data_IF_406891383960
#
_entry.id   IF_406891383960
#
_cell.length_a   1.000
_cell.length_b   1.000
_cell.length_c   1.000
_cell.angle_alpha   90.00
_cell.angle_beta   90.00
_cell.angle_gamma   90.00
#
_symmetry.space_group_name_H-M   'P 1'
#
loop_
_entity.id
_entity.type
_entity.pdbx_description
1 polymer ?
#
# COMPACT_ATOMS: atom_id res chain seq x y z
N UNK A 1 7.97 -33.76 -6.38
CA UNK A 1 8.04 -32.83 -7.60
C UNK A 1 7.34 -31.49 -6.80
N UNK A 2 8.42 -30.59 -6.37
CA UNK A 2 8.21 -29.74 -5.81
C UNK A 2 8.02 -27.94 -6.65
N UNK A 3 7.17 -28.04 -7.31
CA UNK A 3 7.43 -26.49 -8.16
C UNK A 3 7.00 -25.55 -6.61
N UNK A 4 7.19 -24.52 -7.21
CA UNK A 4 6.26 -23.45 -6.68
C UNK A 4 6.71 -22.08 -5.50
N UNK A 5 8.11 -22.10 -5.81
CA UNK A 5 8.42 -20.72 -4.75
C UNK A 5 8.13 -19.58 -5.25
N UNK A 6 8.12 -19.54 -6.53
CA UNK A 6 8.20 -18.15 -7.50
C UNK A 6 7.01 -17.89 -7.76
N UNK A 7 5.81 -18.11 -7.47
CA UNK A 7 4.56 -17.30 -7.53
C UNK A 7 4.59 -16.40 -6.44
N UNK A 8 4.68 -16.04 -4.72
CA UNK A 8 4.09 -14.91 -4.07
C UNK A 8 5.46 -13.61 -4.43
N UNK A 9 6.76 -14.14 -4.38
CA UNK A 9 7.51 -13.09 -5.01
C UNK A 9 7.28 -12.39 -6.65
N UNK A 10 7.16 -13.48 -7.38
CA UNK A 10 6.69 -12.90 -9.00
C UNK A 10 5.61 -12.01 -8.91
N UNK A 11 4.33 -12.54 -8.09
CA UNK A 11 2.91 -11.60 -7.73
C UNK A 11 3.25 -10.73 -7.09
N UNK A 12 4.17 -10.57 -6.46
CA UNK A 12 4.36 -8.91 -5.86
C UNK A 12 5.00 -7.80 -6.71
N UNK A 13 5.86 -8.88 -7.45
CA UNK A 13 6.76 -8.12 -8.41
C UNK A 13 6.17 -7.57 -9.37
N UNK A 14 5.26 -8.00 -10.38
CA UNK A 14 4.40 -7.92 -10.79
C UNK A 14 3.19 -6.97 -10.69
N UNK A 15 2.68 -6.93 -9.37
CA UNK A 15 1.75 -5.86 -8.47
C UNK A 15 2.67 -4.45 -8.60
N UNK A 16 4.53 -4.50 -8.50
CA UNK A 16 5.29 -3.18 -8.28
C UNK A 16 5.65 -2.71 -9.69
N UNK A 17 5.25 -3.55 -10.65
CA UNK A 17 6.23 -3.45 -12.40
C UNK A 17 4.65 -2.41 -12.63
N UNK A 18 3.36 -3.79 -12.39
CA UNK A 18 2.75 -3.34 -13.03
C UNK A 18 1.88 -1.87 -13.03
N UNK A 19 1.57 -0.97 -14.29
CA UNK A 19 1.24 0.19 -14.01
C UNK A 19 -0.18 0.87 -14.17
N UNK A 20 -0.77 -0.44 -13.28
CA UNK A 20 -2.26 -0.74 -13.02
C UNK A 20 -2.61 -0.58 -11.28
N UNK A 21 -3.29 0.35 -11.28
CA UNK A 21 -4.42 0.12 -9.89
C UNK A 21 -4.94 -1.69 -9.35
N UNK A 22 -3.60 -2.16 -9.34
CA UNK A 22 -3.80 -3.89 -8.76
C UNK A 22 -4.36 -4.05 -8.10
N UNK A 23 -4.62 -3.42 -6.66
CA UNK A 23 -5.21 -3.07 -5.20
C UNK A 23 -6.46 -3.28 -5.84
N UNK A 24 -7.08 -2.77 -6.81
CA UNK A 24 -9.01 -2.34 -6.75
C UNK A 24 -9.11 -3.93 -7.67
N UNK A 25 -8.62 -4.83 -7.84
CA UNK A 25 -8.74 -6.58 -8.30
C UNK A 25 -8.89 -7.04 -6.75
N UNK A 26 -8.34 -6.75 -5.94
CA UNK A 26 -8.00 -7.35 -4.59
C UNK A 26 -8.78 -6.88 -3.76
N UNK A 27 -8.82 -6.21 -3.26
CA UNK A 27 -9.74 -5.28 -2.53
C UNK A 27 -11.09 -4.24 -3.14
N UNK A 28 -12.05 -5.37 -2.76
CA UNK A 28 -13.18 -4.91 -3.69
C UNK A 28 -13.82 -3.30 -2.42
N UNK A 29 -14.77 -2.83 -3.25
CA UNK A 29 -15.25 -1.47 -2.57
C UNK A 29 -15.81 -2.07 -1.25
N UNK A 30 -16.70 -3.28 -1.60
CA UNK A 30 -17.48 -3.35 -0.61
C UNK A 30 -16.68 -4.00 1.08
N UNK A 31 -15.47 -4.28 0.78
CA UNK A 31 -14.41 -4.63 1.79
C UNK A 31 -14.03 -3.53 2.61
N UNK A 32 -13.70 -2.52 1.36
CA UNK A 32 -13.34 -1.41 2.68
C UNK A 32 -14.05 -0.58 2.91
N UNK A 33 -15.21 -0.38 2.16
CA UNK A 33 -16.82 0.14 2.75
C UNK A 33 -16.98 -0.98 4.13
N UNK A 34 -17.12 -2.07 4.24
CA UNK A 34 -17.31 -2.72 5.60
C UNK A 34 -16.60 -2.54 6.94
N UNK A 35 -15.28 -1.93 6.35
CA UNK A 35 -14.34 -1.76 7.51
C UNK A 35 -14.35 -0.39 8.13
N UNK A 36 -14.20 0.67 7.32
CA UNK A 36 -14.43 1.83 7.14
C UNK A 36 -15.93 2.46 7.79
N UNK A 37 -17.04 1.88 7.17
CA UNK A 37 -18.08 2.23 7.83
C UNK A 37 -18.45 2.95 7.60
N UNK A 38 -19.45 3.98 8.25
CA UNK A 38 -19.86 5.53 8.29
C UNK A 38 -18.54 6.66 7.72
N UNK A 39 -17.02 6.60 8.35
CA UNK A 39 -16.33 6.95 7.36
C UNK A 39 -15.91 6.88 5.82
N UNK A 40 -17.26 7.02 4.83
CA UNK A 40 -17.45 7.23 3.79
C UNK A 40 -17.35 9.06 3.39
N UNK A 41 -15.93 9.70 4.02
CA UNK A 41 -15.76 10.81 3.43
C UNK A 41 -15.40 11.05 1.95
N UNK A 42 -16.53 10.97 0.93
CA UNK A 42 -15.91 11.66 -0.16
C UNK A 42 -14.41 12.80 0.39
N UNK A 43 -13.21 12.23 0.19
CA UNK A 43 -12.06 12.71 0.60
C UNK A 43 -11.47 13.79 -0.03
N UNK A 44 -12.51 14.19 -0.78
CA UNK A 44 -12.00 15.80 -2.34
C UNK A 44 -13.35 16.08 -2.59
N UNK A 45 -13.19 17.51 -3.09
CA UNK A 45 -14.54 18.16 -3.42
C UNK A 45 -14.88 17.37 -4.96
N UNK A 46 -14.10 17.06 -5.40
CA UNK A 46 -14.17 16.61 -6.79
C UNK A 46 -14.80 14.92 -7.14
N UNK A 47 -15.23 14.58 -6.00
CA UNK A 47 -15.55 12.93 -5.90
C UNK A 47 -14.71 11.92 -6.28
N UNK A 48 -13.32 11.95 -6.94
CA UNK A 48 -12.92 11.14 -7.31
C UNK A 48 -11.97 10.19 -6.31
N UNK A 49 -11.68 10.94 -4.94
CA UNK A 49 -10.55 10.24 -4.44
C UNK A 49 -12.04 9.61 -2.98
N UNK A 50 -12.90 8.48 -3.44
CA UNK A 50 -13.47 7.95 -2.06
C UNK A 50 -12.21 6.82 -1.29
N UNK A 51 -12.74 6.66 -0.24
CA UNK A 51 -12.45 5.89 0.52
C UNK A 51 -11.41 4.70 -0.11
N UNK A 52 -12.23 4.39 -1.29
CA UNK A 52 -11.85 3.34 -1.78
C UNK A 52 -10.46 3.19 -3.05
N UNK A 53 -10.76 4.42 -3.63
CA UNK A 53 -10.27 4.94 -4.41
C UNK A 53 -8.64 5.40 -3.50
N UNK A 54 -9.27 5.86 -2.71
CA UNK A 54 -7.77 6.25 -1.86
C UNK A 54 -6.67 5.11 -1.40
N UNK A 55 -7.22 4.36 -0.78
CA UNK A 55 -6.86 3.11 -0.68
C UNK A 55 -6.06 2.20 -1.23
N UNK A 56 -6.45 2.17 -2.77
CA UNK A 56 -6.13 1.47 -3.74
C UNK A 56 -4.62 2.42 -4.20
N UNK A 57 -4.69 3.81 -4.78
CA UNK A 57 -3.73 4.54 -4.89
C UNK A 57 -2.75 4.40 -4.11
N UNK A 58 -3.15 4.51 -2.48
CA UNK A 58 -1.94 5.03 -1.65
C UNK A 58 -1.21 3.48 -1.60
N UNK A 59 -1.80 2.09 -1.49
CA UNK A 59 -1.21 0.86 -1.92
C UNK A 59 -0.35 0.74 -2.46
N UNK A 60 -0.98 1.25 -4.23
CA UNK A 60 0.18 1.56 -5.51
C UNK A 60 1.09 2.43 -5.15
N UNK A 61 1.12 3.50 -4.34
CA UNK A 61 2.26 4.30 -4.36
C UNK A 61 3.48 3.48 -3.06
N UNK A 62 2.79 2.79 -1.88
CA UNK A 62 3.94 1.71 -0.79
C UNK A 62 4.45 1.07 -1.80
N UNK A 63 3.79 0.32 -2.48
CA UNK A 63 4.27 -0.99 -3.24
C UNK A 63 5.50 -0.34 -4.23
N UNK A 64 5.09 1.13 -4.47
CA UNK A 64 6.28 1.43 -6.03
C UNK A 64 7.36 1.95 -5.66
N UNK A 65 8.61 1.31 -6.19
CA UNK A 65 9.99 1.75 -5.80
C UNK A 65 10.17 3.36 -5.24
N UNK A 66 9.91 3.75 -5.94
CA UNK A 66 10.06 5.54 -5.66
C UNK A 66 9.43 6.25 -4.68
N UNK A 67 8.27 5.73 -4.44
CA UNK A 67 6.85 5.92 -2.95
C UNK A 67 6.59 7.48 -3.91
N UNK A 68 6.30 7.98 -4.92
CA UNK A 68 6.34 9.32 -5.30
C UNK A 68 4.21 8.93 -6.12
N UNK A 69 3.84 10.39 -5.03
CA UNK A 69 2.54 10.32 -5.19
C UNK A 69 2.04 10.95 -6.65
N UNK A 70 3.12 11.18 -8.03
CA UNK A 70 2.97 11.81 -8.95
C UNK A 70 2.71 10.53 -9.60
N UNK A 71 3.06 9.78 -9.42
CA UNK A 71 3.55 8.22 -9.80
C UNK A 71 2.23 7.44 -9.54
N UNK A 72 1.41 7.40 -8.19
CA UNK A 72 0.48 6.96 -7.88
C UNK A 72 -0.51 7.54 -8.10
N UNK A 73 -0.74 8.91 -8.79
CA UNK A 73 -2.10 9.76 -9.65
C UNK A 73 -1.73 8.97 -10.89
N UNK A 74 -1.06 9.01 -11.62
CA UNK A 74 -0.62 8.24 -13.39
C UNK A 74 -1.13 7.37 -13.36
N UNK A 75 -1.03 6.05 -12.43
CA UNK A 75 -1.32 5.11 -12.47
C UNK A 75 -2.96 4.96 -12.26
N UNK A 76 -4.02 5.88 -11.44
CA UNK A 76 -5.34 6.10 -11.35
C UNK A 76 -5.99 6.60 -12.55
N UNK A 77 -4.92 7.68 -13.31
CA UNK A 77 -5.46 8.01 -14.20
C UNK A 77 -5.16 7.39 -15.42
N UNK A 78 -4.52 6.38 -15.45
CA UNK A 78 -4.45 5.39 -16.22
C UNK A 78 -5.68 4.45 -15.66
N UNK A 79 -5.70 3.80 -14.84
CA UNK A 79 -6.82 2.94 -14.83
C UNK A 79 -8.28 3.26 -14.93
N UNK A 80 -8.66 4.50 -14.50
CA UNK A 80 -9.93 5.22 -14.94
C UNK A 80 -10.20 5.31 -16.65
N UNK A 81 -9.11 5.80 -16.98
CA UNK A 81 -9.44 4.95 -18.70
C UNK A 81 -9.20 4.51 -19.54
N UNK A 82 -8.54 3.23 -18.54
CA UNK A 82 -9.22 1.58 -19.32
C UNK A 82 -10.48 1.04 -18.78
N UNK A 83 -11.02 1.40 -17.61
CA UNK A 83 -12.06 1.71 -17.39
C UNK A 83 -13.40 2.68 -17.69
N UNK A 84 -13.10 3.07 -18.67
CA UNK A 84 -13.87 4.04 -19.91
C UNK A 84 -14.52 5.16 -18.82
N UNK A 85 -13.52 5.56 -18.25
CA UNK A 85 -14.05 6.63 -17.29
C UNK A 85 -13.30 7.89 -17.33
N UNK A 86 -13.85 9.38 -17.66
CA UNK A 86 -13.29 10.35 -17.64
C UNK A 86 -12.03 10.47 -16.47
N UNK A 87 -10.87 10.87 -17.33
CA UNK A 87 -9.61 11.29 -16.72
C UNK A 87 -9.54 12.38 -15.68
N UNK A 88 -8.81 12.13 -14.51
CA UNK A 88 -8.81 12.80 -13.62
C UNK A 88 -7.66 13.88 -13.66
N UNK A 89 -7.73 14.70 -13.05
CA UNK A 89 -6.07 16.07 -13.23
C UNK A 89 -5.34 15.59 -12.50
N UNK A 90 -3.91 15.56 -13.17
CA UNK A 90 -2.42 14.66 -13.06
C UNK A 90 -1.92 15.80 -11.31
N UNK A 91 -2.87 16.43 -11.01
CA UNK A 91 -2.26 17.38 -9.93
C UNK A 91 -2.29 16.12 -8.79
N UNK A 92 -1.22 16.34 -7.76
CA UNK A 92 -1.28 15.43 -6.64
C UNK A 92 -1.95 15.72 -5.23
N UNK A 93 -2.10 17.42 -5.07
CA UNK A 93 -2.82 18.08 -4.24
C UNK A 93 -4.02 17.33 -3.51
N UNK A 94 -5.08 16.96 -4.29
CA UNK A 94 -6.25 16.24 -3.84
C UNK A 94 -6.18 14.77 -3.27
N UNK A 95 -5.13 13.87 -3.67
CA UNK A 95 -4.91 12.55 -3.37
C UNK A 95 -3.99 12.99 -2.68
N UNK A 96 -2.91 13.67 -2.32
CA UNK A 96 -2.08 14.04 -0.47
C UNK A 96 -3.52 14.13 0.77
N UNK A 97 -3.97 15.34 0.32
CA UNK A 97 -5.42 15.49 1.24
C UNK A 97 -6.15 14.36 1.45
N UNK A 98 -6.74 13.75 0.67
CA UNK A 98 -7.33 12.15 1.10
C UNK A 98 -6.64 11.13 1.43
N UNK A 99 -5.59 10.61 1.03
CA UNK A 99 -4.59 10.21 1.88
C UNK A 99 -4.55 10.86 3.58
N UNK A 100 -4.51 11.60 3.41
CA UNK A 100 -4.12 12.37 4.82
C UNK A 100 -5.85 12.26 5.93
N UNK A 101 -6.25 12.09 5.14
CA UNK A 101 -7.72 11.52 5.89
C UNK A 101 -8.33 10.48 6.29
N UNK A 102 -7.22 9.18 5.92
CA UNK A 102 -7.63 7.93 6.05
C UNK A 102 -7.34 7.19 7.60
N UNK A 103 -8.04 7.45 7.89
CA UNK A 103 -8.37 6.72 9.30
C UNK A 103 -7.28 5.54 9.52
N UNK A 104 -6.37 5.79 10.99
CA UNK A 104 -5.31 4.55 11.36
C UNK A 104 -6.09 3.27 11.89
N UNK A 105 -7.04 3.40 12.88
CA UNK A 105 -7.76 2.61 13.42
C UNK A 105 -8.22 1.90 12.21
N UNK A 106 -9.47 1.78 11.31
CA UNK A 106 -10.10 1.66 9.95
C UNK A 106 -8.80 0.87 9.38
N UNK A 107 -7.71 1.22 9.18
CA UNK A 107 -6.40 0.66 8.46
C UNK A 107 -6.13 -0.50 9.31
N UNK A 108 -5.58 -0.66 10.88
CA UNK A 108 -5.45 -1.73 11.44
C UNK A 108 -6.30 -2.82 11.38
N UNK A 109 -7.60 -2.48 11.70
CA UNK A 109 -9.19 -3.20 11.54
C UNK A 109 -8.52 -3.82 10.07
N UNK A 110 -8.96 -3.36 8.65
CA UNK A 110 -8.23 -3.55 7.54
C UNK A 110 -7.16 -5.04 7.28
N UNK A 111 -6.33 -4.76 8.11
CA UNK A 111 -5.40 -5.40 8.57
C UNK A 111 -5.39 -6.74 8.61
N UNK A 112 -6.02 -6.11 9.94
CA UNK A 112 -6.50 -7.98 10.71
C UNK A 112 -7.37 -8.64 10.27
N UNK A 113 -8.67 -8.42 9.49
CA UNK A 113 -9.72 -8.70 9.54
C UNK A 113 -8.72 -9.29 7.88
N UNK A 114 -8.13 -8.76 7.24
CA UNK A 114 -8.05 -9.41 5.76
C UNK A 114 -6.39 -10.58 5.86
N UNK A 115 -6.20 -10.23 7.24
CA UNK A 115 -4.78 -11.18 7.64
C UNK A 115 -6.03 -12.35 7.93
N UNK A 116 -7.42 -12.67 9.05
CA UNK A 116 -7.91 -13.30 9.44
C UNK A 116 -8.78 -13.90 7.98
N UNK A 117 -8.85 -13.50 7.28
CA UNK A 117 -9.72 -14.14 6.13
C UNK A 117 -8.51 -15.29 5.29
N UNK A 118 -7.43 -14.85 5.22
CA UNK A 118 -6.51 -15.57 4.87
C UNK A 118 -6.55 -16.43 5.53
N UNK A 119 -6.08 -16.86 6.36
CA UNK A 119 -5.72 -17.37 7.42
C UNK A 119 -6.91 -18.64 7.60
N UNK A 120 -8.17 -18.41 7.55
CA UNK A 120 -9.43 -18.95 7.76
C UNK A 120 -8.87 -19.78 6.20
N UNK A 121 -8.91 -19.40 5.42
CA UNK A 121 -9.82 -20.23 4.34
C UNK A 121 -7.94 -21.02 3.50
N UNK A 122 -6.59 -21.40 4.77
CA UNK A 122 -5.22 -21.57 4.66
C UNK A 122 -5.60 -23.54 4.77
N UNK A 123 -5.34 -24.16 3.54
CA UNK A 123 -5.30 -25.62 3.96
C UNK A 123 -4.75 -25.82 5.22
N UNK A 124 -5.05 -26.86 5.66
CA UNK A 124 -4.63 -27.40 6.89
C UNK A 124 -3.42 -28.36 6.68
N UNK A 125 -3.10 -28.43 5.39
CA UNK A 125 -1.83 -29.87 5.14
C UNK A 125 -0.47 -28.64 4.67
N UNK A 126 -0.59 -27.13 4.43
CA UNK A 126 0.10 -25.85 4.93
C UNK A 126 0.46 -25.92 6.32
N UNK A 127 -0.10 -26.35 7.39
CA UNK A 127 0.30 -26.13 8.84
C UNK A 127 1.63 -27.71 9.05
N UNK A 128 2.50 -26.45 9.59
CA UNK A 128 4.01 -27.62 9.99
C UNK A 128 3.21 -28.16 11.13
N UNK A 129 3.28 -29.66 11.07
CA UNK A 129 2.97 -30.17 12.18
C UNK A 129 1.96 -29.86 13.27
N UNK A 130 0.97 -29.69 12.01
CA UNK A 130 -0.15 -28.90 12.87
C UNK A 130 -0.21 -27.79 13.35
N UNK A 131 0.87 -26.87 13.20
CA UNK A 131 1.29 -25.55 14.05
C UNK A 131 1.66 -24.68 12.48
N UNK A 132 0.64 -23.56 13.26
CA UNK A 132 0.88 -22.53 12.19
C UNK A 132 2.74 -21.23 12.52
N UNK A 133 2.34 -21.28 11.27
CA UNK A 133 4.39 -20.80 11.01
C UNK A 133 3.89 -19.43 11.01
N UNK A 134 4.44 -18.54 11.52
CA UNK A 134 4.63 -17.09 11.31
C UNK A 134 6.02 -16.51 11.16
N UNK A 135 6.06 -16.08 9.23
CA UNK A 135 7.52 -15.56 9.26
C UNK A 135 7.20 -14.15 9.25
N UNK A 136 8.43 -13.89 9.79
CA UNK A 136 8.44 -12.16 10.10
C UNK A 136 9.90 -12.04 9.02
N UNK A 137 10.02 -11.37 8.27
CA UNK A 137 10.85 -11.12 7.31
C UNK A 137 11.07 -9.12 7.53
N UNK A 138 11.55 -8.88 8.51
CA UNK A 138 11.81 -7.32 8.71
C UNK A 138 12.67 -7.17 10.17
N UNK A 139 14.09 -7.19 9.63
CA UNK A 139 15.20 -6.19 10.44
C UNK A 139 15.24 -5.19 9.37
N UNK A 140 15.32 -4.15 9.71
CA UNK A 140 15.81 -2.58 9.20
C UNK A 140 16.25 -2.13 10.24
N UNK A 141 17.45 -2.23 10.63
CA UNK A 141 18.57 -1.75 11.44
C UNK A 141 18.96 0.04 10.98
N UNK A 142 17.99 0.98 11.22
CA UNK A 142 18.35 2.26 11.35
C UNK A 142 19.83 2.64 11.84
N UNK A 143 20.95 2.91 11.57
CA UNK A 143 22.07 3.39 12.86
C UNK A 143 21.78 4.75 12.56
N UNK A 144 21.80 5.56 13.57
CA UNK A 144 21.73 7.04 13.68
C UNK A 144 23.52 7.63 12.91
N UNK A 145 23.43 9.10 12.09
CA UNK A 145 24.63 9.39 11.26
C UNK A 145 25.46 9.57 12.77
N UNK A 146 26.67 9.12 12.92
CA UNK A 146 27.09 10.17 13.68
C UNK A 146 27.63 11.48 13.67
N UNK A 147 27.45 12.16 14.90
CA UNK A 147 27.59 13.59 14.67
C UNK A 147 28.50 14.01 13.92
N UNK A 148 28.50 15.13 13.37
CA UNK A 148 29.34 16.05 12.48
C UNK A 148 30.40 15.97 13.71
N UNK A 149 31.74 15.37 13.39
CA UNK A 149 33.46 16.07 13.97
C UNK A 149 33.03 17.81 14.18
N UNK A 150 33.39 17.91 15.23
CA UNK A 150 33.41 19.61 15.58
C UNK A 150 34.72 19.80 14.42
N UNK A 151 34.60 21.44 14.25
CA UNK A 151 35.77 21.89 13.28
C UNK A 151 36.71 21.82 13.78
N UNK A 152 37.65 21.32 13.44
CA UNK A 152 38.89 21.41 13.73
C UNK A 152 39.84 22.63 14.20
N UNK A 153 40.11 23.13 15.16
CA UNK A 153 40.88 24.35 15.18
C UNK A 153 42.15 23.88 15.26
N UNK A 154 42.44 24.34 13.99
CA UNK A 154 44.12 24.53 13.56
C UNK A 154 44.73 26.28 14.21
N UNK A 155 45.73 26.06 14.64
CA UNK A 155 46.02 26.79 15.45
C UNK A 155 46.80 27.97 14.17
N UNK A 156 46.36 29.15 13.62
CA UNK A 156 46.71 30.16 13.33
C UNK A 156 48.35 30.19 13.37
N UNK A 157 49.05 29.91 12.35
CA UNK A 157 50.35 30.61 12.43
C UNK A 157 50.87 31.45 10.76
#
# INVERSE_FOLDING_TARGET
MFRQFDTLRHRVAEARNNDSLFFASLLSEKTIDSVFGDAKAILDSAQIYTTAVTLWVFLAQVMSINHGCVSAVAKLVAWRVVKGLSPCSAATGAYCIARDKLDEEAMQRLVTQSGAAIQSHTPDHWRWKNHQVIVADGATVTMADTPVPPPSRLPVR
#
